data_IF_629800549791
#
_entry.id   IF_629800549791
#
_cell.length_a   1.000
_cell.length_b   1.000
_cell.length_c   1.000
_cell.angle_alpha   90.00
_cell.angle_beta   90.00
_cell.angle_gamma   90.00
#
_symmetry.space_group_name_H-M   'P 1'
#
loop_
_entity.id
_entity.type
_entity.pdbx_description
1 polymer ?
#
# COMPACT_ATOMS: atom_id res chain seq x y z
N UNK A 1 33.68 13.42 -16.67
CA UNK A 1 32.85 12.19 -17.32
C UNK A 1 31.51 11.67 -16.56
N UNK A 2 30.13 11.51 -17.15
CA UNK A 2 29.03 11.17 -16.64
C UNK A 2 29.02 10.03 -16.99
N UNK A 3 29.23 8.93 -16.48
CA UNK A 3 28.57 7.33 -16.44
C UNK A 3 27.20 7.27 -15.37
N UNK A 4 26.13 6.83 -16.59
CA UNK A 4 24.79 6.57 -16.09
C UNK A 4 24.44 5.22 -16.07
N UNK A 5 24.30 4.46 -15.01
CA UNK A 5 24.13 2.80 -14.69
C UNK A 5 22.38 2.83 -14.48
N UNK A 6 22.04 2.27 -15.12
CA UNK A 6 20.61 1.90 -15.53
C UNK A 6 20.01 0.45 -14.23
N UNK A 7 19.92 0.92 -13.09
CA UNK A 7 19.56 -0.41 -12.18
C UNK A 7 17.96 -0.99 -12.57
N UNK A 8 17.92 -1.74 -13.39
CA UNK A 8 16.46 -2.40 -13.87
C UNK A 8 16.04 -3.18 -13.31
N UNK A 9 15.17 -3.12 -11.62
CA UNK A 9 14.25 -4.80 -11.35
C UNK A 9 14.43 -5.61 -12.34
N UNK A 10 14.65 -6.56 -11.56
CA UNK A 10 15.15 -7.23 -12.96
C UNK A 10 13.37 -8.28 -13.12
N UNK A 11 12.68 -7.54 -13.93
CA UNK A 11 11.64 -8.48 -14.33
C UNK A 11 12.39 -9.27 -15.48
N UNK A 12 11.86 -10.84 -15.01
CA UNK A 12 11.57 -11.98 -16.10
C UNK A 12 11.44 -11.28 -17.46
N UNK A 13 13.15 -10.94 -18.21
CA UNK A 13 13.07 -11.17 -20.04
C UNK A 13 11.89 -10.35 -20.74
N UNK A 14 12.29 -8.57 -20.50
CA UNK A 14 11.93 -8.24 -21.63
C UNK A 14 13.21 -8.08 -22.49
N UNK A 15 13.74 -8.83 -23.08
CA UNK A 15 14.67 -8.79 -24.48
C UNK A 15 14.48 -7.76 -25.29
N UNK A 16 15.06 -6.31 -24.88
CA UNK A 16 15.18 -5.08 -25.99
C UNK A 16 15.67 -4.17 -25.33
N UNK A 17 17.08 -3.88 -26.04
CA UNK A 17 17.69 -2.43 -25.85
C UNK A 17 16.58 -1.10 -25.54
N UNK A 18 15.73 -0.62 -24.99
CA UNK A 18 15.09 0.00 -25.33
C UNK A 18 16.26 1.37 -24.80
N UNK A 19 16.74 1.92 -25.75
CA UNK A 19 17.07 3.55 -25.85
C UNK A 19 15.96 4.05 -25.01
N UNK A 20 16.13 4.37 -23.63
CA UNK A 20 15.11 5.31 -22.96
C UNK A 20 16.40 6.75 -23.21
N UNK A 21 15.35 7.38 -23.24
CA UNK A 21 16.26 8.96 -23.36
C UNK A 21 16.10 9.05 -21.65
N UNK A 22 17.31 9.62 -21.37
CA UNK A 22 17.44 10.39 -19.96
C UNK A 22 17.95 11.80 -20.23
N UNK A 23 17.15 12.46 -19.43
CA UNK A 23 17.56 14.41 -19.26
C UNK A 23 18.47 14.03 -18.04
N UNK A 24 18.86 15.45 -17.83
CA UNK A 24 19.62 15.09 -16.45
C UNK A 24 19.64 17.12 -16.26
N UNK A 25 19.25 17.07 -14.90
CA UNK A 25 19.15 18.97 -14.00
C UNK A 25 20.49 18.98 -13.42
N UNK A 26 21.11 19.78 -13.69
CA UNK A 26 22.22 20.30 -12.79
C UNK A 26 21.90 21.51 -11.99
N UNK A 27 21.79 21.01 -10.70
CA UNK A 27 21.08 22.02 -10.03
C UNK A 27 22.08 22.55 -8.54
N UNK A 28 21.97 23.69 -8.39
CA UNK A 28 23.04 24.81 -7.41
C UNK A 28 21.58 25.50 -6.41
N UNK A 29 22.10 25.26 -5.17
CA UNK A 29 21.36 26.38 -4.20
C UNK A 29 19.37 25.98 -4.27
N UNK A 30 18.99 25.07 -4.79
CA UNK A 30 18.07 24.88 -5.60
C UNK A 30 17.45 24.87 -6.75
N UNK A 31 18.34 25.29 -7.59
CA UNK A 31 17.63 26.03 -9.00
C UNK A 31 18.80 25.45 -9.97
N UNK A 32 17.98 24.80 -11.17
CA UNK A 32 18.16 23.98 -12.42
C UNK A 32 19.35 25.23 -12.88
N UNK A 33 20.16 25.38 -12.94
CA UNK A 33 21.34 26.16 -13.59
C UNK A 33 21.98 25.50 -15.08
N UNK A 34 21.74 24.35 -15.56
CA UNK A 34 21.42 23.70 -16.92
C UNK A 34 21.02 22.46 -16.74
N UNK A 35 20.17 22.19 -17.79
CA UNK A 35 19.01 21.25 -17.94
C UNK A 35 19.69 20.57 -19.61
N UNK A 36 19.60 19.09 -19.65
CA UNK A 36 19.91 18.55 -20.87
C UNK A 36 19.19 17.32 -20.99
N UNK A 37 18.38 17.61 -22.34
CA UNK A 37 17.32 16.79 -23.17
C UNK A 37 17.94 15.00 -22.74
N UNK A 38 19.10 15.21 -23.08
CA UNK A 38 19.78 13.62 -23.51
C UNK A 38 21.12 13.53 -23.06
N UNK A 39 21.24 13.31 -22.04
CA UNK A 39 23.08 12.73 -21.44
C UNK A 39 23.61 12.16 -22.08
N UNK A 40 23.55 11.23 -23.22
CA UNK A 40 24.70 11.20 -24.50
C UNK A 40 25.00 12.31 -25.20
N UNK A 41 24.55 13.30 -24.95
CA UNK A 41 25.50 14.74 -25.54
C UNK A 41 26.24 15.27 -24.29
N UNK A 42 26.39 14.33 -23.53
CA UNK A 42 27.41 14.84 -22.74
C UNK A 42 28.67 13.93 -22.38
N UNK A 43 28.38 12.71 -23.18
CA UNK A 43 29.08 11.46 -23.32
C UNK A 43 30.44 12.13 -23.46
N UNK A 44 31.70 11.92 -22.70
CA UNK A 44 32.87 11.78 -23.27
C UNK A 44 33.39 13.78 -22.82
N UNK A 45 32.41 14.36 -22.54
CA UNK A 45 32.77 16.31 -21.99
C UNK A 45 33.10 16.12 -20.68
N UNK A 46 33.70 17.40 -20.36
CA UNK A 46 33.79 18.02 -18.96
C UNK A 46 33.29 19.24 -19.19
N UNK A 47 32.63 19.50 -17.95
CA UNK A 47 31.57 20.67 -17.51
C UNK A 47 32.92 21.50 -16.72
N UNK A 48 32.64 22.60 -16.91
CA UNK A 48 33.68 23.82 -16.49
C UNK A 48 32.44 24.60 -15.59
N UNK A 49 32.73 24.08 -14.85
CA UNK A 49 31.50 24.74 -13.62
C UNK A 49 32.43 25.39 -12.07
N UNK A 50 31.79 26.55 -11.84
CA UNK A 50 32.26 26.94 -10.50
C UNK A 50 32.51 26.33 -9.26
N UNK A 51 33.62 26.37 -8.53
CA UNK A 51 33.80 26.05 -7.14
C UNK A 51 32.47 25.85 -6.23
N UNK A 52 31.74 24.59 -5.66
CA UNK A 52 30.48 24.52 -5.01
C UNK A 52 29.78 23.08 -4.90
N UNK A 53 28.73 22.80 -4.33
CA UNK A 53 28.13 22.08 -4.21
C UNK A 53 27.03 22.01 -5.15
N UNK A 54 26.89 20.61 -5.73
CA UNK A 54 26.00 20.47 -7.07
C UNK A 54 24.81 19.49 -6.80
N UNK A 55 23.80 19.42 -7.00
CA UNK A 55 23.04 17.95 -7.35
C UNK A 55 23.10 17.70 -9.08
N UNK A 56 23.55 16.62 -9.19
CA UNK A 56 22.78 15.83 -10.64
C UNK A 56 21.54 15.17 -10.60
N UNK A 57 20.63 15.25 -10.74
CA UNK A 57 19.33 14.64 -11.11
C UNK A 57 19.53 14.14 -12.65
N UNK A 58 18.99 12.69 -13.14
CA UNK A 58 18.64 12.26 -14.12
C UNK A 58 17.43 11.69 -14.04
N UNK A 59 16.59 11.93 -15.23
CA UNK A 59 15.09 11.17 -15.08
C UNK A 59 14.72 10.77 -16.83
N UNK A 60 14.11 9.81 -16.93
CA UNK A 60 13.39 9.83 -18.15
C UNK A 60 12.47 10.78 -18.88
N UNK A 61 13.52 11.54 -19.84
CA UNK A 61 13.02 12.42 -20.39
C UNK A 61 11.39 12.50 -20.79
N UNK A 62 11.19 12.00 -21.56
CA UNK A 62 9.69 11.86 -22.30
C UNK A 62 8.57 11.81 -21.66
N UNK A 63 8.76 10.57 -20.15
CA UNK A 63 7.45 10.53 -19.60
C UNK A 63 7.95 11.26 -18.34
N UNK A 64 6.15 10.76 -18.01
CA UNK A 64 5.59 11.59 -16.57
C UNK A 64 6.06 10.49 -15.25
N UNK A 65 6.09 11.06 -14.03
CA UNK A 65 6.49 10.75 -13.19
C UNK A 65 4.84 9.64 -12.74
N UNK A 66 3.67 10.03 -12.91
CA UNK A 66 2.40 9.96 -12.45
C UNK A 66 1.68 9.40 -13.39
N UNK A 67 2.17 8.67 -14.55
CA UNK A 67 1.65 8.54 -15.81
C UNK A 67 1.48 7.16 -15.20
N UNK A 68 0.01 6.56 -15.50
CA UNK A 68 -0.66 5.46 -14.63
C UNK A 68 -0.44 4.22 -15.91
N UNK A 69 -0.66 3.06 -15.96
CA UNK A 69 -1.09 2.21 -16.98
C UNK A 69 0.34 1.20 -17.54
N UNK A 70 -0.49 0.34 -18.62
CA UNK A 70 0.39 -0.77 -18.93
C UNK A 70 1.70 0.01 -19.88
N UNK A 71 2.45 -0.92 -20.89
CA UNK A 71 3.72 -0.77 -21.34
C UNK A 71 3.97 0.73 -21.52
N UNK A 72 5.51 1.14 -21.78
CA UNK A 72 5.70 2.72 -22.02
C UNK A 72 5.39 3.41 -20.81
N UNK A 73 4.91 3.39 -19.55
CA UNK A 73 5.09 4.25 -18.41
C UNK A 73 5.87 4.00 -17.48
N UNK A 74 6.63 3.19 -17.75
CA UNK A 74 8.06 3.20 -16.41
C UNK A 74 8.73 4.33 -17.15
N UNK A 75 8.82 5.12 -15.68
CA UNK A 75 9.58 6.44 -15.11
C UNK A 75 11.11 6.32 -14.22
N UNK A 76 12.46 6.37 -14.66
CA UNK A 76 13.46 6.24 -13.80
C UNK A 76 13.43 7.62 -13.32
N UNK A 77 14.55 7.74 -12.28
CA UNK A 77 14.95 8.78 -11.70
C UNK A 77 16.07 8.76 -10.96
N UNK A 78 17.25 9.26 -10.68
CA UNK A 78 17.98 9.28 -9.44
C UNK A 78 18.75 10.90 -9.44
N UNK A 79 19.08 10.80 -8.61
CA UNK A 79 20.16 11.96 -8.31
C UNK A 79 21.30 11.92 -7.28
N UNK A 80 22.01 12.73 -7.26
CA UNK A 80 23.75 12.37 -6.46
C UNK A 80 24.32 14.08 -6.34
N UNK A 81 24.92 13.74 -5.13
CA UNK A 81 25.60 15.40 -4.68
C UNK A 81 26.75 15.38 -5.33
N UNK A 82 27.44 16.72 -6.18
CA UNK A 82 28.47 16.53 -6.48
C UNK A 82 29.36 17.49 -6.07
N UNK A 83 30.40 17.51 -5.37
CA UNK A 83 31.29 18.92 -4.73
C UNK A 83 32.33 19.08 -5.85
N UNK A 84 32.51 20.28 -6.92
CA UNK A 84 33.13 20.61 -7.91
C UNK A 84 34.20 21.56 -7.04
N UNK A 85 35.53 21.32 -7.00
CA UNK A 85 36.55 21.80 -6.26
C UNK A 85 37.87 22.26 -7.70
N UNK A 86 38.69 23.27 -7.35
CA UNK A 86 39.45 24.11 -8.64
C UNK A 86 40.54 23.04 -8.98
N UNK A 87 40.49 23.26 -10.38
CA UNK A 87 41.38 22.27 -11.19
C UNK A 87 41.65 21.15 -11.12
N UNK A 88 40.19 20.18 -10.47
CA UNK A 88 40.00 18.99 -10.30
C UNK A 88 38.55 18.23 -11.22
N UNK A 89 38.83 17.20 -11.77
CA UNK A 89 38.03 16.63 -13.14
C UNK A 89 37.38 15.48 -12.34
N UNK A 90 36.31 15.46 -11.23
CA UNK A 90 35.82 14.64 -10.52
C UNK A 90 34.36 13.90 -12.08
N UNK A 91 34.79 11.84 -12.09
CA UNK A 91 33.69 11.43 -12.68
C UNK A 91 32.14 11.80 -11.91
N UNK A 92 31.20 11.68 -12.32
CA UNK A 92 30.09 11.58 -11.53
C UNK A 92 29.31 10.12 -12.33
N UNK A 93 28.54 10.03 -11.35
CA UNK A 93 27.89 8.36 -11.60
C UNK A 93 26.20 9.13 -10.96
N UNK A 94 25.39 8.66 -11.83
CA UNK A 94 24.18 8.80 -11.16
C UNK A 94 22.95 7.31 -11.63
N UNK A 95 22.51 6.64 -9.94
CA UNK A 95 21.90 5.57 -10.58
C UNK A 95 20.69 5.79 -10.51
N UNK A 96 19.27 5.66 -11.66
CA UNK A 96 18.44 5.62 -12.04
C UNK A 96 17.34 4.81 -11.65
N UNK A 97 16.83 4.72 -10.95
CA UNK A 97 16.07 3.75 -10.71
C UNK A 97 14.40 3.68 -10.59
N UNK A 98 13.65 2.87 -10.87
CA UNK A 98 12.12 3.32 -11.03
C UNK A 98 11.61 3.67 -9.83
N UNK A 99 10.52 4.71 -10.59
CA UNK A 99 10.73 6.31 -9.30
C UNK A 99 8.80 5.39 -9.13
N UNK A 100 8.21 4.58 -10.00
CA UNK A 100 6.83 3.77 -9.86
C UNK A 100 7.10 2.54 -8.82
N UNK A 101 5.94 2.08 -8.48
CA UNK A 101 5.82 1.00 -8.25
C UNK A 101 5.00 -0.08 -9.52
N UNK A 102 5.32 -1.41 -9.70
CA UNK A 102 4.25 -2.37 -10.68
C UNK A 102 3.23 -2.94 -9.88
N UNK A 103 2.12 -3.11 -11.02
CA UNK A 103 0.59 -3.82 -10.59
C UNK A 103 0.86 -4.76 -11.44
N UNK A 104 0.57 -6.25 -11.13
CA UNK A 104 0.00 -6.93 -11.68
C UNK A 104 -1.25 -7.86 -10.97
N UNK A 105 -2.34 -8.44 -11.61
CA UNK A 105 -3.60 -9.31 -11.12
C UNK A 105 -3.24 -10.54 -11.47
N UNK A 106 -3.49 -11.42 -10.95
CA UNK A 106 -3.87 -12.93 -11.11
C UNK A 106 -5.07 -13.47 -10.54
N UNK A 107 -5.68 -14.50 -11.45
CA UNK A 107 -6.57 -15.06 -11.26
C UNK A 107 -6.10 -16.65 -11.19
N UNK A 108 -6.71 -17.73 -10.03
CA UNK A 108 -6.60 -18.44 -9.66
C UNK A 108 -7.19 -19.58 -10.94
N UNK A 109 -6.86 -20.83 -11.06
CA UNK A 109 -7.69 -21.74 -12.06
C UNK A 109 -9.14 -22.09 -11.59
N UNK A 110 -9.12 -22.14 -10.56
CA UNK A 110 -10.45 -22.89 -9.10
C UNK A 110 -11.02 -21.36 -9.19
N UNK A 111 -10.59 -20.16 -9.19
CA UNK A 111 -11.25 -18.41 -9.07
C UNK A 111 -12.09 -18.54 -10.54
N UNK A 112 -11.38 -18.89 -11.83
CA UNK A 112 -11.87 -19.07 -12.87
C UNK A 112 -13.05 -19.76 -13.50
N UNK A 113 -12.89 -20.83 -12.76
CA UNK A 113 -14.06 -22.09 -13.26
C UNK A 113 -15.16 -21.35 -12.26
N UNK A 114 -15.15 -21.16 -11.42
CA UNK A 114 -16.00 -20.71 -10.50
C UNK A 114 -16.83 -19.37 -10.68
N UNK A 115 -16.44 -18.77 -11.69
CA UNK A 115 -17.00 -17.11 -12.36
C UNK A 115 -16.88 -16.87 -13.47
N UNK A 116 -17.88 -16.67 -14.27
CA UNK A 116 -18.13 -16.38 -15.77
C UNK A 116 -17.43 -15.23 -16.17
N UNK A 117 -17.67 -14.11 -15.52
CA UNK A 117 -16.75 -12.62 -15.45
C UNK A 117 -16.63 -12.14 -14.59
N UNK A 118 -15.26 -11.50 -14.91
CA UNK A 118 -14.29 -10.52 -13.69
C UNK A 118 -13.34 -10.31 -13.88
N UNK A 119 -13.36 -8.60 -13.76
CA UNK A 119 -12.13 -7.77 -13.85
C UNK A 119 -11.58 -7.44 -12.82
N UNK A 120 -10.36 -6.70 -12.81
CA UNK A 120 -10.35 -5.41 -11.35
C UNK A 120 -9.82 -4.25 -11.84
N UNK A 121 -10.30 -3.51 -11.34
CA UNK A 121 -10.24 -2.06 -11.48
C UNK A 121 -8.75 -1.92 -10.04
N UNK A 122 -7.31 -1.12 -10.70
CA UNK A 122 -6.59 -0.95 -9.59
C UNK A 122 -6.82 0.53 -9.65
N UNK A 123 -6.45 1.28 -8.99
CA UNK A 123 -6.35 2.88 -8.68
C UNK A 123 -5.91 3.40 -7.35
N UNK A 124 -5.49 4.75 -7.72
CA UNK A 124 -4.69 5.70 -6.71
C UNK A 124 -5.28 6.84 -7.28
N UNK A 125 -4.59 7.97 -6.57
CA UNK A 125 -4.91 9.19 -6.89
C UNK A 125 -4.20 9.85 -8.13
N UNK A 126 -3.68 9.36 -8.87
CA UNK A 126 -2.92 9.46 -10.20
C UNK A 126 -3.91 8.89 -11.64
N UNK A 127 -4.74 8.26 -11.32
CA UNK A 127 -5.24 7.20 -12.25
C UNK A 127 -6.07 5.77 -12.14
N UNK A 128 -6.29 5.06 -12.67
CA UNK A 128 -6.65 3.74 -12.88
C UNK A 128 -6.39 2.58 -13.89
N UNK A 129 -6.01 1.23 -13.81
CA UNK A 129 -6.00 0.53 -15.00
C UNK A 129 -7.20 -0.09 -14.23
N UNK A 130 -7.66 -1.16 -15.30
CA UNK A 130 -8.47 -2.51 -15.75
C UNK A 130 -7.51 -3.67 -16.10
N UNK A 131 -7.75 -4.41 -14.93
CA UNK A 131 -7.06 -5.65 -15.35
C UNK A 131 -8.35 -6.67 -15.34
N UNK A 132 -8.38 -7.03 -16.66
CA UNK A 132 -9.44 -8.36 -17.42
C UNK A 132 -8.97 -9.73 -17.39
N UNK A 133 -9.97 -10.07 -17.65
CA UNK A 133 -10.22 -12.06 -17.45
C UNK A 133 -8.52 -12.52 -18.02
N UNK A 134 -7.78 -12.36 -18.84
CA UNK A 134 -6.62 -12.81 -19.53
C UNK A 134 -5.33 -11.63 -19.92
N UNK A 135 -5.56 -10.66 -18.98
CA UNK A 135 -4.56 -9.37 -18.67
C UNK A 135 -3.38 -10.40 -17.88
N UNK A 136 -2.26 -10.35 -18.41
CA UNK A 136 -1.08 -11.32 -17.96
C UNK A 136 -0.06 -10.05 -18.06
N UNK A 137 -0.32 -8.64 -18.24
CA UNK A 137 0.73 -7.73 -17.98
C UNK A 137 0.94 -6.72 -16.83
N UNK A 138 1.84 -6.38 -16.56
CA UNK A 138 2.15 -5.34 -15.17
C UNK A 138 1.85 -4.21 -15.41
N UNK A 139 1.21 -2.79 -14.81
CA UNK A 139 0.41 -1.75 -14.87
C UNK A 139 1.69 -1.13 -13.89
N UNK A 140 2.39 0.67 -14.43
CA UNK A 140 3.12 1.13 -13.69
C UNK A 140 2.19 2.28 -13.22
N UNK A 141 2.47 1.86 -11.59
CA UNK A 141 1.72 3.39 -10.67
C UNK A 141 2.53 4.11 -10.25
N UNK A 142 2.65 5.75 -10.01
CA UNK A 142 2.96 6.38 -8.66
C UNK A 142 2.47 5.58 -7.68
N UNK A 143 4.29 5.59 -6.65
CA UNK A 143 4.40 5.34 -5.40
C UNK A 143 2.93 5.71 -4.34
N UNK A 144 1.75 5.80 -4.67
CA UNK A 144 0.65 5.71 -3.68
C UNK A 144 -0.14 4.90 -3.27
N UNK A 145 -1.02 5.05 -2.08
CA UNK A 145 -1.77 3.83 -1.47
C UNK A 145 -2.66 3.71 -2.76
N UNK A 146 -3.12 2.54 -3.20
CA UNK A 146 -3.62 1.66 -4.27
C UNK A 146 -5.24 1.14 -3.88
N UNK A 147 -5.71 1.58 -4.27
CA UNK A 147 -7.24 0.72 -4.29
C UNK A 147 -7.64 -0.35 -5.31
N UNK A 148 -7.57 -1.59 -4.94
CA UNK A 148 -8.09 -2.47 -5.95
C UNK A 148 -9.40 -3.63 -5.57
N UNK A 149 -10.26 -2.90 -6.59
CA UNK A 149 -11.94 -3.20 -6.84
C UNK A 149 -11.71 -4.34 -8.06
N UNK A 150 -12.38 -5.76 -7.77
CA UNK A 150 -12.46 -6.75 -8.27
C UNK A 150 -14.27 -6.47 -8.37
N UNK A 151 -14.54 -6.74 -9.56
CA UNK A 151 -16.10 -6.53 -9.81
C UNK A 151 -16.35 -8.41 -10.70
N UNK A 152 -17.20 -9.02 -10.25
CA UNK A 152 -16.98 -10.42 -10.65
C UNK A 152 -18.77 -10.67 -10.71
N UNK A 153 -18.92 -11.62 -11.60
CA UNK A 153 -20.28 -12.81 -11.71
C UNK A 153 -20.20 -13.87 -11.47
N UNK A 154 -20.94 -14.44 -10.88
CA UNK A 154 -21.12 -16.05 -10.55
C UNK A 154 -21.63 -16.75 -11.81
N UNK A 155 -21.72 -18.23 -12.00
CA UNK A 155 -22.62 -19.30 -12.89
C UNK A 155 -24.00 -18.74 -12.07
N UNK A 156 -24.64 -18.30 -11.63
CA UNK A 156 -25.59 -18.25 -11.57
C UNK A 156 -26.45 -16.68 -12.37
N UNK A 157 -25.52 -15.69 -12.53
CA UNK A 157 -25.16 -14.46 -12.78
C UNK A 157 -25.82 -13.64 -11.76
N UNK A 158 -25.32 -13.83 -10.82
CA UNK A 158 -25.39 -12.83 -9.78
C UNK A 158 -23.59 -11.87 -9.46
N UNK A 159 -23.89 -10.41 -9.86
CA UNK A 159 -22.83 -9.91 -9.78
C UNK A 159 -22.69 -9.44 -8.34
N UNK A 160 -20.86 -9.28 -7.94
CA UNK A 160 -20.80 -8.93 -6.90
C UNK A 160 -19.09 -7.65 -6.93
N UNK A 161 -18.89 -7.21 -5.71
CA UNK A 161 -17.61 -6.05 -5.93
C UNK A 161 -17.44 -6.10 -4.54
N UNK A 162 -15.67 -6.27 -4.72
CA UNK A 162 -15.12 -6.49 -3.65
C UNK A 162 -13.88 -5.61 -3.17
N UNK A 163 -13.85 -4.92 -2.67
CA UNK A 163 -12.69 -3.73 -3.18
C UNK A 163 -11.65 -3.89 -1.70
N UNK A 164 -10.31 -3.75 -2.02
CA UNK A 164 -9.07 -3.87 -0.95
C UNK A 164 -8.17 -2.80 -1.50
N UNK A 165 -7.64 -2.23 -0.24
CA UNK A 165 -6.89 -1.44 0.03
C UNK A 165 -5.56 -1.67 0.19
N UNK A 166 -4.00 -0.98 -0.44
CA UNK A 166 -2.90 -1.67 -0.24
C UNK A 166 -2.08 -0.44 -0.27
N UNK A 167 -2.42 -0.31 1.20
CA UNK A 167 -1.69 0.93 1.69
C UNK A 167 0.21 0.64 2.31
N UNK A 168 0.71 1.60 2.34
CA UNK A 168 2.77 2.31 2.19
C UNK A 168 3.16 1.63 0.91
N UNK A 169 2.22 1.79 0.09
CA UNK A 169 3.20 1.86 -1.52
C UNK A 169 4.37 2.12 -1.86
N UNK A 170 5.16 1.68 -2.14
CA UNK A 170 6.82 2.44 -2.38
C UNK A 170 7.10 2.03 -4.15
N UNK A 171 7.86 2.86 -4.12
CA UNK A 171 8.84 2.65 -5.29
C UNK A 171 9.80 1.80 -6.01
N UNK A 172 9.38 1.18 -6.80
CA UNK A 172 10.47 -0.31 -7.09
C UNK A 172 10.50 -1.55 -6.44
N UNK A 173 8.78 -1.36 -5.95
CA UNK A 173 8.53 -2.84 -5.77
C UNK A 173 6.78 -3.54 -6.99
N UNK A 174 7.00 -4.62 -6.83
CA UNK A 174 5.77 -4.97 -7.99
C UNK A 174 4.88 -6.07 -6.54
N UNK A 175 3.61 -5.47 -6.88
CA UNK A 175 2.50 -5.56 -6.05
C UNK A 175 1.51 -6.90 -7.07
N UNK A 176 1.66 -8.05 -6.50
CA UNK A 176 0.92 -9.07 -7.45
C UNK A 176 -0.30 -9.26 -6.49
N UNK A 177 -1.17 -9.03 -6.91
CA UNK A 177 -2.27 -9.33 -6.27
C UNK A 177 -3.20 -10.71 -6.84
N UNK A 178 -3.54 -11.50 -6.16
CA UNK A 178 -3.88 -12.93 -6.26
C UNK A 178 -5.05 -13.08 -5.99
N UNK A 179 -6.11 -13.22 -6.96
CA UNK A 179 -7.40 -13.67 -6.38
C UNK A 179 -7.52 -15.09 -6.76
N UNK A 180 -8.11 -15.94 -5.23
CA UNK A 180 -8.97 -17.13 -5.13
C UNK A 180 -9.86 -17.84 -4.65
N UNK A 181 -10.21 -18.45 -5.02
CA UNK A 181 -11.83 -19.09 -3.90
C UNK A 181 -11.48 -20.22 -3.02
N UNK A 182 -11.82 -20.42 -1.54
CA UNK A 182 -12.03 -20.94 -0.98
C UNK A 182 -13.39 -22.04 -0.72
N UNK A 183 -13.82 -23.11 -0.90
CA UNK A 183 -15.06 -23.75 -0.65
C UNK A 183 -15.51 -23.54 0.67
N UNK A 184 -14.78 -23.35 1.57
CA UNK A 184 -14.91 -23.05 3.30
C UNK A 184 -15.80 -21.46 3.54
N UNK A 185 -16.03 -21.08 2.83
CA UNK A 185 -16.86 -19.55 3.15
C UNK A 185 -15.52 -18.80 3.88
N UNK A 186 -14.17 -19.16 4.05
CA UNK A 186 -13.21 -18.04 5.23
C UNK A 186 -12.39 -17.49 3.67
N UNK A 187 -12.85 -16.27 4.01
CA UNK A 187 -12.00 -15.60 3.06
C UNK A 187 -10.16 -15.28 4.12
N UNK A 188 -8.98 -15.83 3.56
CA UNK A 188 -7.81 -16.08 4.03
C UNK A 188 -6.91 -14.75 3.31
N UNK A 189 -5.99 -14.36 3.77
CA UNK A 189 -5.47 -12.90 3.12
C UNK A 189 -3.70 -13.11 3.78
N UNK A 190 -3.56 -14.27 3.01
CA UNK A 190 -1.97 -13.91 2.96
C UNK A 190 -1.11 -12.88 1.88
N UNK A 191 -0.33 -11.67 2.74
CA UNK A 191 0.44 -10.78 1.93
C UNK A 191 2.04 -11.67 2.33
N UNK A 192 2.87 -12.20 1.76
CA UNK A 192 3.85 -13.16 1.34
C UNK A 192 4.90 -11.98 0.89
N UNK A 193 5.97 -11.83 1.43
CA UNK A 193 6.86 -10.86 0.94
C UNK A 193 8.10 -11.83 0.38
N UNK A 194 7.88 -11.44 -0.45
CA UNK A 194 9.76 -12.03 -1.31
C UNK A 194 10.63 -10.58 -1.23
N UNK A 195 11.72 -11.07 -0.29
CA UNK A 195 12.95 -10.19 0.27
C UNK A 195 13.68 -10.10 -0.73
N UNK A 196 13.31 -11.29 -1.62
CA UNK A 196 14.80 -11.39 -2.80
C UNK A 196 14.88 -10.53 -4.24
N UNK A 197 13.46 -10.23 -4.28
CA UNK A 197 12.98 -9.76 -5.82
C UNK A 197 12.00 -8.12 -5.18
N UNK A 198 11.99 -7.73 -3.86
CA UNK A 198 11.10 -6.85 -3.70
C UNK A 198 9.73 -7.20 -4.52
N UNK A 199 9.04 -8.27 -4.17
CA UNK A 199 7.76 -8.73 -4.92
C UNK A 199 6.43 -8.55 -3.76
N UNK A 200 5.57 -7.44 -3.71
CA UNK A 200 4.63 -8.16 -2.65
C UNK A 200 3.04 -9.18 -3.42
N UNK A 201 2.95 -10.18 -2.84
CA UNK A 201 1.50 -10.48 -2.92
C UNK A 201 0.90 -10.18 -2.09
N UNK A 202 -0.53 -9.54 -2.60
CA UNK A 202 -1.64 -9.65 -2.18
C UNK A 202 -2.81 -10.86 -2.23
N UNK A 203 -2.75 -11.52 -1.87
CA UNK A 203 -3.55 -13.15 -1.76
C UNK A 203 -5.55 -12.67 -1.31
N UNK A 204 -6.22 -12.79 -2.63
CA UNK A 204 -7.88 -12.55 -1.80
C UNK A 204 -8.07 -13.65 -2.32
N UNK A 205 -8.88 -14.03 -1.39
CA UNK A 205 -9.85 -15.11 -0.97
C UNK A 205 -11.36 -14.49 -1.19
N UNK A 206 -12.26 -14.96 -2.40
CA UNK A 206 -13.28 -14.80 -2.79
C UNK A 206 -14.60 -15.56 -2.44
N UNK A 207 -14.87 -15.53 -1.23
CA UNK A 207 -16.19 -16.68 -0.82
C UNK A 207 -17.11 -17.07 -1.90
N UNK A 208 -17.74 -18.29 -1.54
CA UNK A 208 -18.34 -18.47 -2.76
C UNK A 208 -19.95 -18.68 -2.38
N UNK A 209 -19.97 -17.98 -1.47
CA UNK A 209 -21.38 -18.17 -0.82
C UNK A 209 -22.71 -17.42 -1.38
N UNK A 210 -23.67 -17.79 -2.25
CA UNK A 210 -24.19 -17.30 -2.82
C UNK A 210 -25.33 -16.47 -2.18
N UNK A 211 -25.34 -15.96 -0.98
CA UNK A 211 -26.69 -15.26 -0.02
C UNK A 211 -26.49 -13.79 -0.32
N UNK A 212 -25.42 -13.32 -0.90
CA UNK A 212 -25.03 -12.26 -0.99
C UNK A 212 -26.77 -11.31 -1.62
N UNK A 213 -26.81 -10.08 -1.17
CA UNK A 213 -28.07 -9.13 -1.75
C UNK A 213 -26.78 -8.21 -2.55
N UNK A 214 -26.19 -8.61 -4.65
CA UNK A 214 -25.67 -7.22 -4.87
C UNK A 214 -25.82 -5.99 -4.56
N UNK A 215 -27.00 -5.42 -4.01
CA UNK A 215 -27.22 -3.65 -3.54
C UNK A 215 -26.80 -3.67 -2.79
N UNK A 216 -26.11 -4.57 -1.16
CA UNK A 216 -25.16 -4.58 -0.36
C UNK A 216 -24.00 -4.54 -0.24
N UNK A 217 -23.06 -3.64 -0.43
CA UNK A 217 -21.97 -3.78 -0.84
C UNK A 217 -20.76 -3.99 0.79
N UNK A 218 -19.94 -4.51 1.09
CA UNK A 218 -19.51 -4.54 2.39
C UNK A 218 -18.32 -3.73 1.76
N UNK A 219 -17.87 -3.01 2.43
CA UNK A 219 -16.79 -1.86 2.17
C UNK A 219 -15.22 -2.63 3.17
N UNK A 220 -14.15 -1.48 2.82
CA UNK A 220 -13.41 -2.12 3.96
C UNK A 220 -13.41 -1.86 5.60
N UNK A 221 -12.44 -2.48 5.79
CA UNK A 221 -12.51 -2.10 7.94
C UNK A 221 -11.14 -1.87 8.33
N UNK A 222 -11.12 -0.61 8.78
CA UNK A 222 -10.31 0.34 9.68
C UNK A 222 -10.19 -0.99 11.28
N UNK A 223 -9.09 -1.52 11.35
CA UNK A 223 -8.72 -2.74 12.71
C UNK A 223 -7.32 -2.33 13.12
N UNK A 224 -8.08 -1.96 14.79
CA UNK A 224 -7.12 -1.83 15.90
C UNK A 224 -7.11 -2.94 16.40
N UNK A 225 -6.14 -3.21 17.60
CA UNK A 225 -6.01 -4.19 18.58
C UNK A 225 -7.51 -4.90 18.90
N UNK A 226 -8.08 -3.82 19.71
CA UNK A 226 -9.31 -4.42 19.90
C UNK A 226 -11.05 -3.98 19.78
N UNK A 227 -10.69 -3.12 18.65
CA UNK A 227 -11.79 -2.84 17.71
C UNK A 227 -11.69 -2.01 16.38
N UNK A 228 -12.59 -2.12 15.38
CA UNK A 228 -12.60 -2.12 14.09
C UNK A 228 -13.79 -1.06 13.75
N UNK A 229 -13.37 0.04 12.73
CA UNK A 229 -14.31 0.42 12.01
C UNK A 229 -14.90 -0.12 10.40
N UNK A 230 -16.04 -0.72 10.13
CA UNK A 230 -16.29 -1.15 9.49
C UNK A 230 -17.42 -0.45 8.66
N UNK A 231 -17.20 -0.38 6.99
CA UNK A 231 -17.76 0.40 5.83
C UNK A 231 -18.31 -0.11 4.82
N UNK A 232 -19.84 0.61 4.05
CA UNK A 232 -20.46 -0.22 3.15
C UNK A 232 -21.39 0.64 2.80
N UNK A 233 -21.48 0.56 1.61
CA UNK A 233 -22.96 1.20 1.00
C UNK A 233 -23.94 -0.03 0.57
N UNK A 234 -25.06 0.65 0.24
CA UNK A 234 -26.27 0.49 -0.10
C UNK A 234 -27.19 0.69 -0.86
N UNK A 235 -27.34 0.21 -2.20
CA UNK A 235 -28.48 0.51 -3.42
C UNK A 235 -29.58 0.32 -3.52
N UNK A 236 -30.06 -0.26 -2.16
CA UNK A 236 -31.22 -0.56 -2.01
C UNK A 236 -32.97 0.61 -2.72
N UNK A 237 -33.40 0.11 -3.09
CA UNK A 237 -34.19 1.04 -3.47
C UNK A 237 -35.13 1.68 -2.70
N UNK A 238 -35.36 1.04 -1.66
CA UNK A 238 -36.42 0.88 -0.57
C UNK A 238 -35.72 0.19 0.61
N UNK A 239 -35.32 0.84 1.94
CA UNK A 239 -34.96 0.02 2.99
C UNK A 239 -36.87 -0.13 3.95
N UNK A 240 -37.31 -1.09 4.34
CA UNK A 240 -37.77 -1.26 5.32
C UNK A 240 -37.04 -1.65 6.88
N UNK A 241 -36.09 -2.37 6.76
CA UNK A 241 -35.00 -2.15 7.95
C UNK A 241 -34.21 -1.76 7.55
N UNK A 242 -32.87 -1.50 8.91
CA UNK A 242 -32.27 -0.54 9.15
C UNK A 242 -30.80 -1.01 8.80
N UNK A 243 -30.34 -0.30 8.11
CA UNK A 243 -28.46 -1.33 7.43
C UNK A 243 -28.33 -1.06 8.95
N UNK A 244 -26.93 -2.55 9.14
CA UNK A 244 -26.24 -3.32 10.13
C UNK A 244 -24.87 -3.58 9.34
N UNK A 245 -24.35 -3.39 10.86
CA UNK A 245 -23.37 -4.92 9.84
C UNK A 245 -23.33 -5.85 11.36
N UNK A 246 -22.84 -6.61 10.75
CA UNK A 246 -22.61 -7.78 11.13
C UNK A 246 -21.06 -9.32 11.17
N UNK A 247 -20.85 -8.77 12.07
CA UNK A 247 -19.47 -9.53 12.42
C UNK A 247 -19.17 -10.69 13.10
N UNK A 248 -18.13 -11.45 13.27
CA UNK A 248 -17.83 -12.77 13.89
C UNK A 248 -16.58 -13.10 13.89
N UNK A 249 -15.76 -13.93 15.09
CA UNK A 249 -14.38 -14.37 14.76
C UNK A 249 -14.50 -14.91 13.53
N UNK A 250 -13.30 -15.43 13.15
CA UNK A 250 -13.32 -16.33 11.59
C UNK A 250 -13.50 -17.45 11.70
N UNK A 251 -13.56 -18.21 12.97
CA UNK A 251 -13.57 -20.16 13.63
C UNK A 251 -14.77 -20.03 14.44
N UNK A 252 -15.77 -18.37 14.61
CA UNK A 252 -17.01 -18.61 15.15
C UNK A 252 -18.35 -18.92 14.16
N UNK A 253 -19.05 -19.17 15.22
CA UNK A 253 -20.22 -19.42 13.73
C UNK A 253 -21.23 -18.54 14.66
N UNK A 254 -21.23 -17.55 15.32
CA UNK A 254 -22.20 -16.57 16.19
C UNK A 254 -21.84 -15.52 15.54
N UNK A 255 -22.75 -14.57 14.41
CA UNK A 255 -22.58 -13.33 14.20
C UNK A 255 -22.66 -12.20 15.78
N UNK A 256 -22.22 -11.27 15.60
CA UNK A 256 -22.54 -10.24 16.18
C UNK A 256 -23.37 -9.29 15.39
N UNK A 257 -24.43 -8.32 15.92
CA UNK A 257 -24.99 -7.34 14.60
C UNK A 257 -24.54 -5.94 15.57
N UNK A 258 -24.13 -4.79 15.30
CA UNK A 258 -23.77 -3.08 15.00
C UNK A 258 -24.71 -2.56 14.24
N UNK A 259 -25.72 -1.45 15.10
CA UNK A 259 -26.06 -0.84 14.16
C UNK A 259 -24.98 -0.26 12.98
N UNK A 260 -25.61 0.65 11.67
CA UNK A 260 -24.94 1.17 10.78
C UNK A 260 -25.04 2.99 10.99
N UNK A 261 -24.15 3.98 10.65
CA UNK A 261 -24.56 5.40 10.94
C UNK A 261 -23.86 5.51 9.16
N UNK A 262 -24.96 6.11 8.76
CA UNK A 262 -24.98 6.61 7.58
C UNK A 262 -24.18 8.07 7.83
N UNK A 263 -22.84 8.06 6.91
CA UNK A 263 -22.55 9.61 6.47
C UNK A 263 -23.06 10.25 5.24
N UNK A 264 -22.45 11.74 5.21
CA UNK A 264 -22.81 12.48 4.23
C UNK A 264 -22.59 12.31 2.85
N UNK A 265 -21.45 11.48 2.37
CA UNK A 265 -20.84 10.64 1.47
C UNK A 265 -21.59 9.61 0.57
N UNK A 266 -22.66 9.11 1.86
CA UNK A 266 -23.20 8.11 1.61
C UNK A 266 -23.00 6.67 1.59
N UNK A 267 -21.73 6.81 2.60
CA UNK A 267 -21.15 5.07 3.26
C UNK A 267 -22.00 5.14 4.96
N UNK A 268 -22.62 4.24 4.59
CA UNK A 268 -22.95 3.31 5.95
C UNK A 268 -21.05 3.35 6.90
N UNK A 269 -21.17 3.44 7.94
CA UNK A 269 -20.06 2.93 9.19
C UNK A 269 -20.67 2.48 10.41
N UNK A 270 -19.62 1.23 11.13
CA UNK A 270 -20.13 1.31 12.62
C UNK A 270 -18.76 0.52 13.33
N UNK A 271 -18.58 0.74 14.53
CA UNK A 271 -17.47 0.60 15.37
C UNK A 271 -18.24 -0.90 15.78
N UNK A 272 -17.21 -1.48 15.65
CA UNK A 272 -17.09 -3.26 16.47
C UNK A 272 -17.38 -2.99 17.99
N UNK A 273 -17.75 -3.35 18.83
CA UNK A 273 -17.46 -3.71 20.31
C UNK A 273 -16.13 -4.16 20.22
N UNK A 274 -15.56 -4.77 21.68
CA UNK A 274 -14.34 -4.72 22.06
C UNK A 274 -14.18 -6.79 21.63
N UNK A 275 -13.23 -6.01 21.00
CA UNK A 275 -12.43 -7.18 19.91
C UNK A 275 -11.04 -7.97 20.71
N UNK A 276 -11.09 -9.38 20.50
CA UNK A 276 -9.46 -9.61 21.01
C UNK A 276 -8.52 -9.64 19.91
N UNK A 277 -7.01 -9.24 20.18
CA UNK A 277 -6.11 -9.17 19.54
C UNK A 277 -5.02 -9.62 18.97
N UNK A 278 -5.05 -9.73 17.89
CA UNK A 278 -4.44 -10.83 17.30
C UNK A 278 -5.04 -11.44 16.11
N UNK A 279 -6.53 -11.35 16.00
CA UNK A 279 -7.54 -12.17 15.68
C UNK A 279 -8.60 -12.04 14.45
N UNK A 280 -8.40 -12.40 13.75
CA UNK A 280 -9.43 -12.94 12.62
C UNK A 280 -10.97 -12.37 12.54
N UNK A 281 -11.45 -11.60 11.90
CA UNK A 281 -13.07 -11.67 11.95
C UNK A 281 -13.04 -11.72 10.71
N UNK A 282 -14.49 -12.01 10.29
CA UNK A 282 -15.54 -11.92 9.25
C UNK A 282 -16.56 -11.18 9.46
N UNK A 283 -16.82 -10.33 8.39
CA UNK A 283 -17.95 -8.94 8.72
C UNK A 283 -18.64 -8.70 7.43
N UNK A 284 -19.97 -8.08 7.27
CA UNK A 284 -20.47 -7.84 6.29
C UNK A 284 -21.67 -6.77 6.69
N UNK A 285 -22.20 -5.95 5.29
CA UNK A 285 -23.38 -4.77 5.74
C UNK A 285 -24.91 -6.05 5.65
N UNK A 286 -25.72 -5.45 6.05
CA UNK A 286 -26.76 -6.20 6.69
C UNK A 286 -28.24 -5.35 5.84
N UNK A 287 -29.12 -6.04 5.52
CA UNK A 287 -30.18 -5.25 5.88
C UNK A 287 -31.63 -6.02 5.99
N UNK A 288 -32.14 -6.77 7.45
CA UNK A 288 -33.29 -7.28 7.49
C UNK A 288 -32.31 -8.42 7.46
N UNK A 289 -33.11 -9.61 6.42
CA UNK A 289 -32.79 -10.66 5.85
C UNK A 289 -31.79 -10.93 4.76
N UNK A 290 -31.47 -9.78 4.40
CA UNK A 290 -30.34 -9.17 2.95
C UNK A 290 -29.37 -8.82 3.58
N UNK A 291 -27.86 -9.72 3.05
CA UNK A 291 -26.53 -9.49 3.27
C UNK A 291 -25.89 -9.12 2.26
N UNK A 292 -24.65 -8.45 2.47
CA UNK A 292 -23.68 -8.12 0.86
C UNK A 292 -22.66 -9.16 1.48
N UNK A 293 -21.97 -8.86 0.27
CA UNK A 293 -20.59 -10.10 0.15
C UNK A 293 -19.59 -10.21 1.65
N UNK A 294 -19.40 -11.07 1.72
CA UNK A 294 -18.43 -11.49 3.49
C UNK A 294 -17.15 -10.76 3.11
N UNK A 295 -16.72 -9.89 3.65
CA UNK A 295 -14.96 -9.41 3.87
C UNK A 295 -14.57 -9.58 5.20
N UNK A 296 -13.21 -9.67 5.32
CA UNK A 296 -12.10 -10.21 6.38
C UNK A 296 -11.05 -8.71 6.80
N UNK A 297 -11.36 -8.93 8.34
CA UNK A 297 -10.13 -8.20 9.10
C UNK A 297 -9.69 -8.65 10.23
N UNK A 298 -8.45 -8.32 10.30
CA UNK A 298 -7.51 -9.06 11.63
C UNK A 298 -6.98 -7.64 12.34
N UNK A 299 -7.62 -8.09 13.75
CA UNK A 299 -6.90 -7.08 14.44
C UNK A 299 -5.34 -6.82 14.95
N UNK A 300 -5.29 -5.74 15.53
CA UNK A 300 -3.64 -5.67 15.75
C UNK A 300 -2.80 -6.93 16.62
N UNK A 301 -1.83 -7.19 17.26
CA UNK A 301 -1.53 -7.93 18.06
C UNK A 301 -1.01 -7.52 19.10
N UNK A 302 -1.30 -7.87 20.76
CA UNK A 302 -1.07 -7.40 21.50
C UNK A 302 0.61 -7.07 21.77
N UNK A 303 0.37 -5.43 21.74
CA UNK A 303 2.21 -4.82 21.76
C UNK A 303 1.96 -4.47 23.95
N UNK A 304 3.15 -5.33 24.54
CA UNK A 304 3.38 -5.41 25.64
C UNK A 304 4.04 -3.37 25.81
N UNK A 305 3.28 -2.49 26.38
CA UNK A 305 4.34 -1.52 26.37
C UNK A 305 5.24 -1.82 27.72
N UNK A 306 6.62 -1.79 27.80
CA UNK A 306 7.69 -1.95 28.86
C UNK A 306 7.33 -1.01 29.72
N UNK A 307 7.05 -1.40 31.42
CA UNK A 307 7.39 -0.83 32.30
C UNK A 307 5.70 0.08 32.69
N UNK A 308 4.96 -0.27 31.56
CA UNK A 308 3.72 0.15 32.11
C UNK A 308 3.00 0.43 33.67
N UNK A 309 3.15 -0.55 33.94
CA UNK A 309 3.16 -0.35 35.70
C UNK A 309 3.70 0.60 36.65
N UNK A 310 4.95 1.32 35.88
CA UNK A 310 5.96 2.05 36.32
C UNK A 310 6.91 1.25 37.74
N UNK A 311 7.13 0.21 37.74
CA UNK A 311 7.71 -0.50 38.57
C UNK A 311 9.06 -0.50 38.31
N UNK A 312 9.47 -0.11 37.29
CA UNK A 312 11.14 -0.07 36.98
C UNK A 312 11.75 1.58 36.95
N UNK A 313 12.50 1.57 37.63
CA UNK A 313 13.12 2.98 37.24
C UNK A 313 14.61 2.74 37.49
N UNK A 314 15.01 3.92 36.55
CA UNK A 314 16.24 3.99 36.73
C UNK A 314 16.90 5.33 37.23
N UNK A 315 18.18 5.25 38.38
CA UNK A 315 18.58 6.48 38.86
C UNK A 315 20.09 7.17 37.76
N UNK A 316 19.71 8.25 37.44
CA UNK A 316 21.15 8.56 36.99
C UNK A 316 21.51 10.58 37.83
N UNK A 317 22.15 10.34 38.75
CA UNK A 317 22.95 11.45 39.64
C UNK A 317 21.67 11.47 40.50
N UNK A 318 20.84 12.76 40.72
CA UNK A 318 19.65 12.85 41.60
C UNK A 318 18.58 12.73 40.82
N UNK A 319 18.27 12.05 39.91
CA UNK A 319 16.95 11.99 38.98
C UNK A 319 16.30 10.61 38.93
N UNK A 320 15.18 9.63 38.88
CA UNK A 320 14.77 8.90 38.39
C UNK A 320 13.84 9.36 37.43
N UNK A 321 14.00 7.83 36.17
CA UNK A 321 13.58 7.68 34.85
C UNK A 321 12.97 6.42 35.48
N UNK A 322 11.68 6.64 34.34
CA UNK A 322 10.68 5.35 34.31
C UNK A 322 10.90 4.34 33.15
N UNK A 323 12.21 4.26 32.81
CA UNK A 323 12.86 4.06 31.84
C UNK A 323 14.34 2.82 32.09
N UNK A 324 14.25 1.87 32.29
CA UNK A 324 15.54 0.67 32.67
C UNK A 324 16.39 1.16 31.43
N UNK A 325 15.97 0.99 30.11
CA UNK A 325 16.96 1.41 29.13
C UNK A 325 16.34 2.46 28.25
N UNK A 326 17.37 2.67 27.68
CA UNK A 326 17.02 4.20 26.97
C UNK A 326 16.41 3.60 25.33
N UNK A 327 17.17 2.57 24.83
CA UNK A 327 17.14 2.21 23.44
C UNK A 327 15.47 1.23 22.72
N UNK A 328 15.19 0.86 24.08
CA UNK A 328 13.72 0.62 23.92
C UNK A 328 12.72 1.44 25.10
N UNK A 329 12.85 2.36 25.18
CA UNK A 329 12.22 3.16 26.12
C UNK A 329 10.82 3.63 25.76
N UNK A 330 9.68 3.30 25.58
CA UNK A 330 8.55 3.88 25.17
C UNK A 330 8.23 5.27 25.97
N UNK A 331 8.82 5.14 27.36
CA UNK A 331 8.49 6.54 28.36
C UNK A 331 9.28 7.64 27.75
N UNK A 332 9.31 8.56 28.15
CA UNK A 332 9.87 9.87 27.67
C UNK A 332 9.55 10.85 29.39
N UNK A 333 10.72 11.12 30.19
CA UNK A 333 10.53 11.75 30.93
C UNK A 333 11.15 13.13 30.72
N UNK A 334 10.37 14.04 31.39
CA UNK A 334 11.15 15.27 31.29
C UNK A 334 11.01 16.42 32.80
N UNK A 335 12.03 16.50 33.67
CA UNK A 335 12.08 17.19 34.43
C UNK A 335 12.03 18.50 34.01
N UNK A 336 10.98 19.39 34.08
CA UNK A 336 11.26 21.35 33.85
C UNK A 336 11.02 21.53 35.75
N UNK A 337 12.28 22.15 36.37
CA UNK A 337 11.95 22.72 37.58
C UNK A 337 12.20 21.61 38.82
N UNK A 338 11.83 22.07 40.13
CA UNK A 338 11.87 20.95 41.64
C UNK A 338 10.86 20.41 41.93
N UNK A 339 10.66 19.19 41.15
CA UNK A 339 9.46 17.84 41.30
C UNK A 339 10.51 16.88 42.31
N UNK A 340 10.04 16.32 43.30
CA UNK A 340 10.16 15.19 43.72
C UNK A 340 9.19 14.19 43.50
N UNK A 341 9.90 12.95 42.98
CA UNK A 341 9.09 11.69 42.89
C UNK A 341 8.70 11.11 44.16
N UNK A 342 8.66 10.26 44.58
CA UNK A 342 8.59 9.11 45.67
C UNK A 342 8.32 8.33 44.67
N UNK A 343 9.63 7.33 44.49
CA UNK A 343 9.13 6.04 43.88
C UNK A 343 8.71 4.76 45.34
N UNK A 344 7.72 4.67 44.96
CA UNK A 344 6.72 3.50 46.50
C UNK A 344 6.83 2.65 45.98
#
# INVERSE_FOLDING_TARGET
>A
SVELNKTVIPTSKATGETTEKIALDLIRDGEVIRHVDDWTSLKGESLLLPTGTYVVKAYSADKDVHAVGFEGKAYYAGQTDVKVEKDVVKPVEVSCKLAQCMVSVKYSDNFKENFKAYSCEVKNQYGSVEFVQDESRSAYFPAADLIATLSLTNTDNKSFTLGKSITDVQAQYHYSIKYDVTNEGTGDFNITVDQTTHNYIVSIVVPLTSDADPALHTGEANAWGQFAYIYGTSDLSSETDPIEFQYKKADGTEWVTVAATLGDNGVYSAKTAQLDFGTTYHYRIACGAKVGAMSVFTTEDFQEVPNLNFDTWTQSGKNWYANADAADSYWASGNSGVTSFLAG
#
